data_IF_431651642515
#
_entry.id   IF_431651642515
#
_cell.length_a   1.000
_cell.length_b   1.000
_cell.length_c   1.000
_cell.angle_alpha   90.00
_cell.angle_beta   90.00
_cell.angle_gamma   90.00
#
_symmetry.space_group_name_H-M   'P 1'
#
loop_
_entity.id
_entity.type
_entity.pdbx_description
1 polymer ?
#
# COMPACT_ATOMS: atom_id res chain seq x y z
N UNK A 1 32.02 5.28 56.66
CA UNK A 1 31.01 5.93 56.04
C UNK A 1 30.10 5.21 55.31
N UNK A 2 28.82 5.71 55.53
CA UNK A 2 28.07 5.06 54.85
C UNK A 2 27.19 6.34 54.22
N UNK A 3 26.94 5.54 52.47
CA UNK A 3 26.29 6.43 51.03
C UNK A 3 24.73 6.21 51.49
N UNK A 4 24.46 7.52 51.57
CA UNK A 4 22.06 7.46 51.70
C UNK A 4 22.26 8.13 50.33
N UNK A 5 21.99 6.97 49.31
CA UNK A 5 20.99 7.23 48.27
C UNK A 5 19.63 8.04 47.97
N UNK A 6 19.19 8.80 47.15
CA UNK A 6 17.97 8.87 46.99
C UNK A 6 16.83 8.14 46.72
N UNK A 7 16.11 8.41 48.16
CA UNK A 7 14.65 6.68 47.71
C UNK A 7 13.59 7.24 46.74
N UNK A 8 14.25 7.96 45.73
CA UNK A 8 13.25 7.84 44.86
C UNK A 8 13.79 7.51 43.54
N UNK A 9 12.91 6.59 42.59
CA UNK A 9 12.74 6.57 41.02
C UNK A 9 11.77 7.19 40.78
N UNK A 10 12.48 7.87 39.71
CA UNK A 10 11.74 8.44 38.60
C UNK A 10 11.60 8.05 37.69
N UNK A 11 10.11 7.48 37.16
CA UNK A 11 9.98 6.77 35.84
C UNK A 11 9.45 7.89 35.02
N UNK A 12 10.12 7.71 33.30
CA UNK A 12 9.29 8.47 32.51
C UNK A 12 8.99 7.59 31.77
N UNK A 13 7.98 7.82 31.29
CA UNK A 13 6.84 6.79 30.42
C UNK A 13 6.34 7.48 29.11
N UNK A 14 7.03 6.94 27.87
CA UNK A 14 6.10 7.41 26.48
C UNK A 14 5.75 6.25 26.39
N UNK A 15 4.55 6.91 26.02
CA UNK A 15 3.09 5.96 25.35
C UNK A 15 3.60 5.68 23.51
N UNK A 16 4.00 4.13 23.57
CA UNK A 16 3.60 3.99 22.06
C UNK A 16 2.65 4.31 21.38
N UNK A 17 2.66 4.97 19.76
CA UNK A 17 1.58 5.33 19.20
C UNK A 17 1.24 4.08 18.48
N UNK A 18 0.12 4.01 17.66
CA UNK A 18 -0.35 3.20 16.86
C UNK A 18 0.26 3.50 15.52
N UNK A 19 0.59 2.89 15.07
CA UNK A 19 0.92 2.53 13.71
C UNK A 19 0.33 1.80 12.11
N UNK A 20 0.65 0.45 12.89
CA UNK A 20 -0.31 -0.44 11.77
C UNK A 20 -1.94 -1.44 12.40
N UNK A 21 -2.71 -1.57 11.83
CA UNK A 21 -3.71 -2.70 11.99
C UNK A 21 -3.55 -3.54 11.46
N UNK A 22 -3.42 -5.36 12.42
CA UNK A 22 -3.01 -6.89 12.23
C UNK A 22 -4.25 -7.50 12.09
N UNK A 23 -4.94 -7.66 10.39
CA UNK A 23 -6.14 -8.77 10.81
C UNK A 23 -5.19 -10.07 11.42
N UNK A 24 -6.40 -10.88 12.27
CA UNK A 24 -6.03 -12.55 13.05
C UNK A 24 -7.22 -12.97 13.32
N UNK A 25 -7.54 -14.15 13.69
CA UNK A 25 -8.24 -14.74 13.79
C UNK A 25 -9.47 -13.98 15.74
N UNK A 26 -10.68 -13.81 15.17
CA UNK A 26 -11.47 -13.04 16.06
C UNK A 26 -11.24 -11.63 16.25
N UNK A 27 -10.63 -11.02 15.57
CA UNK A 27 -10.39 -9.16 15.51
C UNK A 27 -9.25 -8.53 14.95
N UNK A 28 -8.91 -7.89 15.00
CA UNK A 28 -7.94 -6.93 14.99
C UNK A 28 -6.70 -6.64 16.00
N UNK A 29 -5.94 -6.36 15.52
CA UNK A 29 -4.42 -6.32 16.76
C UNK A 29 -4.10 -4.60 16.05
N UNK A 30 -4.11 -3.62 17.31
CA UNK A 30 -3.01 -2.37 16.90
C UNK A 30 -1.90 -2.41 17.18
N UNK A 31 -0.95 -2.43 16.30
CA UNK A 31 0.40 -2.31 16.54
C UNK A 31 1.27 -0.86 16.48
N UNK A 32 2.31 -0.99 17.23
CA UNK A 32 3.09 0.25 17.02
C UNK A 32 4.17 -0.02 15.98
N UNK A 33 5.02 1.16 15.45
CA UNK A 33 5.89 0.78 14.30
C UNK A 33 7.13 0.22 14.58
N UNK A 34 7.48 -0.08 15.53
CA UNK A 34 8.07 -1.48 16.51
C UNK A 34 7.40 -2.74 16.46
N UNK A 35 6.17 -2.38 16.02
CA UNK A 35 5.28 -4.26 15.99
C UNK A 35 5.45 -4.56 17.38
N UNK A 36 5.19 -3.83 18.35
CA UNK A 36 4.74 -4.20 19.30
C UNK A 36 2.74 -4.24 19.33
N UNK A 37 2.40 -4.97 20.13
CA UNK A 37 0.91 -5.35 20.41
C UNK A 37 0.19 -3.82 21.42
N UNK A 38 -0.23 -3.34 21.05
CA UNK A 38 -0.79 -1.82 21.73
C UNK A 38 -2.36 -2.69 22.53
N UNK A 39 -3.10 -2.92 21.30
CA UNK A 39 -4.78 -3.78 22.05
C UNK A 39 -5.18 -4.44 20.88
N UNK A 40 -6.22 -5.13 21.17
CA UNK A 40 -7.10 -6.21 20.01
C UNK A 40 -8.52 -5.66 20.19
N UNK A 41 -9.07 -5.78 19.14
CA UNK A 41 -10.63 -4.94 19.09
C UNK A 41 -11.12 -5.64 17.77
N UNK A 42 -12.33 -5.62 17.87
CA UNK A 42 -13.59 -6.63 17.12
C UNK A 42 -13.82 -6.19 16.05
N UNK A 43 -13.31 -4.44 15.70
CA UNK A 43 -13.63 -3.98 14.15
C UNK A 43 -12.15 -2.95 14.07
N UNK A 44 -11.70 -2.84 13.05
CA UNK A 44 -10.61 -2.63 12.20
C UNK A 44 -10.70 -1.28 12.55
N UNK A 45 -9.06 -1.01 13.33
CA UNK A 45 -8.84 0.59 13.82
C UNK A 45 -8.91 1.35 12.50
N UNK A 46 -9.20 2.47 12.10
CA UNK A 46 -9.27 3.50 11.29
C UNK A 46 -8.11 4.25 10.93
N UNK A 47 -7.88 4.81 9.72
CA UNK A 47 -6.65 5.49 9.25
C UNK A 47 -5.29 5.03 9.60
N UNK A 48 -4.88 3.44 9.94
CA UNK A 48 -4.10 2.96 10.28
C UNK A 48 -3.84 2.02 8.90
N UNK A 49 -2.40 1.64 8.12
CA UNK A 49 -1.72 1.01 7.37
C UNK A 49 -2.48 -0.65 7.75
N UNK A 50 -2.66 -1.18 6.86
CA UNK A 50 -2.81 -2.51 7.18
C UNK A 50 -1.97 -3.63 7.37
N UNK A 51 -1.65 -4.56 7.83
CA UNK A 51 -1.15 -6.08 7.94
C UNK A 51 -1.60 -7.34 7.96
N UNK A 52 -1.23 -8.49 7.53
CA UNK A 52 -1.78 -9.24 6.74
C UNK A 52 -0.31 -10.11 6.78
N UNK A 53 -0.75 -11.34 8.23
CA UNK A 53 0.69 -12.14 8.20
C UNK A 53 0.44 -13.45 8.81
N UNK A 54 -0.88 -13.91 8.37
CA UNK A 54 -1.53 -14.95 9.00
C UNK A 54 -1.58 -14.99 10.90
N UNK A 55 -2.04 -16.36 11.67
CA UNK A 55 -1.96 -15.97 13.02
C UNK A 55 -0.94 -15.69 13.49
N UNK A 56 -1.25 -14.94 14.43
CA UNK A 56 0.88 -14.51 15.68
C UNK A 56 0.74 -15.77 16.74
N UNK A 57 1.92 -16.18 17.31
CA UNK A 57 1.92 -17.01 18.55
C UNK A 57 0.87 -16.81 19.97
N UNK A 58 1.10 -14.95 20.03
CA UNK A 58 0.33 -13.96 20.90
C UNK A 58 -0.58 -12.90 20.03
N UNK A 59 -1.57 -12.88 20.72
CA UNK A 59 -2.25 -11.44 20.68
C UNK A 59 -2.23 -10.36 22.04
N UNK A 60 -1.65 -10.42 23.00
CA UNK A 60 -1.83 -10.53 24.03
C UNK A 60 -1.32 -8.81 23.83
N UNK A 61 -1.67 -7.95 24.53
CA UNK A 61 -1.14 -6.18 24.31
C UNK A 61 -0.45 -6.18 25.35
N UNK A 62 1.02 -5.78 25.16
CA UNK A 62 2.17 -5.42 25.75
C UNK A 62 3.73 -6.12 24.80
N UNK A 63 3.19 -7.56 24.74
CA UNK A 63 4.17 -8.43 23.60
C UNK A 63 4.59 -7.98 22.60
N UNK A 64 6.10 -8.15 21.79
CA UNK A 64 6.05 -8.40 20.70
C UNK A 64 5.68 -9.13 19.59
N UNK A 65 4.83 -8.95 18.67
CA UNK A 65 4.67 -9.70 17.13
C UNK A 65 5.83 -10.52 17.28
N UNK A 66 4.88 -12.09 16.83
CA UNK A 66 5.72 -12.69 16.60
C UNK A 66 5.20 -14.16 15.85
N UNK A 67 5.61 -15.07 15.04
CA UNK A 67 5.32 -15.96 14.68
C UNK A 67 6.12 -17.43 14.87
N UNK A 68 5.15 -18.06 15.36
CA UNK A 68 5.82 -20.08 15.14
C UNK A 68 6.00 -20.14 13.63
N UNK A 69 7.22 -20.85 13.56
CA UNK A 69 7.89 -21.63 12.39
C UNK A 69 7.01 -22.33 12.24
N UNK A 70 6.91 -22.74 10.68
CA UNK A 70 6.49 -23.37 9.85
C UNK A 70 6.73 -24.89 10.32
N UNK A 71 5.71 -26.06 10.23
CA UNK A 71 6.40 -26.94 10.65
C UNK A 71 7.25 -27.43 9.26
N UNK A 72 7.73 -28.48 9.68
CA UNK A 72 8.95 -28.88 8.51
C UNK A 72 8.08 -29.73 7.76
N UNK A 73 7.99 -29.20 6.26
CA UNK A 73 6.70 -30.09 5.89
C UNK A 73 7.54 -31.44 5.67
N UNK A 74 6.73 -32.29 5.75
CA UNK A 74 7.03 -33.35 6.42
C UNK A 74 7.08 -34.30 4.96
N UNK A 75 8.26 -34.35 4.30
CA UNK A 75 8.70 -35.42 3.59
C UNK A 75 9.13 -36.80 3.87
N UNK A 76 7.37 -37.30 4.74
CA UNK A 76 7.30 -38.92 4.89
C UNK A 76 7.08 -39.44 3.42
N UNK A 77 8.34 -39.46 2.21
CA UNK A 77 8.35 -40.51 1.57
C UNK A 77 9.52 -40.97 1.15
N UNK A 78 10.00 -41.88 1.37
CA UNK A 78 11.22 -42.90 0.89
C UNK A 78 12.88 -42.28 1.08
N UNK A 79 13.25 -43.54 2.20
CA UNK A 79 14.39 -44.43 1.78
C UNK A 79 14.48 -45.02 3.19
N UNK A 80 14.22 -46.11 3.33
CA UNK A 80 15.19 -46.78 4.46
C UNK A 80 16.24 -46.68 3.81
N UNK A 81 17.12 -46.38 4.48
CA UNK A 81 18.68 -47.41 4.37
C UNK A 81 19.76 -46.53 5.73
N UNK A 82 20.34 -47.04 6.08
CA UNK A 82 21.47 -47.50 7.61
C UNK A 82 22.31 -46.06 7.54
N UNK A 83 22.69 -45.47 8.48
CA UNK A 83 24.15 -45.46 8.68
C UNK A 83 25.01 -43.96 8.31
N UNK A 84 24.33 -43.03 9.83
CA UNK A 84 25.70 -42.14 9.85
C UNK A 84 25.18 -41.40 10.74
N UNK A 85 25.81 -40.95 11.81
CA UNK A 85 25.53 -39.95 13.17
C UNK A 85 25.70 -38.92 12.73
N UNK A 86 25.93 -37.75 12.23
CA UNK A 86 26.04 -36.11 11.71
C UNK A 86 25.20 -35.68 13.32
N UNK A 87 25.78 -35.10 13.52
CA UNK A 87 25.33 -34.18 15.12
C UNK A 87 24.97 -32.89 14.00
N UNK A 88 24.08 -32.80 13.47
CA UNK A 88 22.77 -31.68 12.67
C UNK A 88 22.77 -30.82 14.40
N UNK A 89 23.28 -29.95 14.91
CA UNK A 89 23.03 -29.05 15.91
C UNK A 89 21.59 -28.39 14.41
N UNK A 90 20.03 -29.20 15.25
CA UNK A 90 19.01 -28.18 14.61
C UNK A 90 19.01 -26.47 15.27
N UNK A 91 19.71 -25.84 14.81
CA UNK A 91 19.04 -24.67 14.85
C UNK A 91 17.71 -24.32 14.52
N UNK A 92 16.69 -23.90 15.72
CA UNK A 92 15.57 -24.27 15.67
C UNK A 92 15.49 -22.97 14.42
N UNK A 93 14.69 -23.58 13.32
CA UNK A 93 14.45 -23.06 11.88
C UNK A 93 12.97 -21.71 12.84
N UNK A 94 13.97 -20.40 12.71
CA UNK A 94 13.07 -19.43 13.14
C UNK A 94 12.05 -18.51 11.84
N UNK A 95 10.87 -18.20 12.59
CA UNK A 95 9.91 -18.00 11.26
C UNK A 95 10.55 -16.46 10.49
N UNK A 96 10.82 -16.89 9.32
CA UNK A 96 11.24 -15.52 8.55
C UNK A 96 10.39 -14.27 8.26
N UNK A 97 9.05 -14.47 8.92
CA UNK A 97 7.92 -13.85 8.26
C UNK A 97 8.22 -11.98 8.70
N UNK A 98 8.53 -11.94 9.99
CA UNK A 98 9.08 -11.15 10.41
C UNK A 98 10.16 -10.06 9.96
N UNK A 99 11.29 -10.83 9.76
CA UNK A 99 12.55 -10.26 9.14
C UNK A 99 12.18 -9.90 7.87
N UNK A 100 11.48 -10.48 7.09
CA UNK A 100 10.84 -10.33 5.39
C UNK A 100 10.19 -8.89 5.55
N UNK A 101 9.39 -9.20 6.67
CA UNK A 101 8.49 -7.96 6.62
C UNK A 101 9.12 -6.13 7.14
N UNK A 102 10.30 -6.75 7.94
CA UNK A 102 11.18 -5.52 8.32
C UNK A 102 11.79 -5.13 7.23
N UNK A 103 12.40 -6.13 6.63
CA UNK A 103 13.44 -5.65 5.15
C UNK A 103 12.52 -5.16 4.33
N UNK A 104 11.07 -5.55 3.58
CA UNK A 104 10.03 -4.36 3.30
C UNK A 104 9.69 -3.51 3.47
N UNK A 105 9.51 -3.17 4.95
CA UNK A 105 9.47 -2.26 5.38
C UNK A 105 10.17 -0.76 5.21
N UNK A 106 11.74 -1.69 5.55
CA UNK A 106 12.68 -0.28 5.33
C UNK A 106 12.91 -0.13 3.88
N UNK A 107 13.32 -1.64 2.89
CA UNK A 107 13.02 -0.82 1.40
C UNK A 107 12.21 0.02 1.31
N UNK A 108 10.30 -0.16 1.17
CA UNK A 108 9.44 0.69 0.88
C UNK A 108 10.07 2.39 1.63
N UNK A 109 10.37 2.56 2.68
CA UNK A 109 10.53 3.91 2.85
C UNK A 109 11.58 4.61 2.79
N UNK A 110 12.77 3.65 2.67
CA UNK A 110 14.33 4.17 1.57
C UNK A 110 13.57 4.36 -0.17
N UNK A 111 12.54 4.11 -0.72
CA UNK A 111 12.08 4.49 -1.39
C UNK A 111 10.87 5.42 -1.81
N UNK A 112 10.52 6.11 -0.23
CA UNK A 112 9.62 6.98 -0.20
C UNK A 112 8.07 6.25 -0.49
N UNK A 113 7.57 4.77 -0.45
CA UNK A 113 6.62 4.57 -0.63
C UNK A 113 5.49 4.33 0.71
N UNK A 114 6.88 3.93 1.90
CA UNK A 114 5.98 3.20 2.72
C UNK A 114 4.73 4.15 3.64
N UNK A 115 4.80 5.41 3.18
CA UNK A 115 3.48 5.88 3.61
C UNK A 115 2.12 5.68 2.76
N UNK A 116 2.27 5.17 1.62
CA UNK A 116 1.26 5.29 0.82
C UNK A 116 0.98 3.86 0.80
N UNK A 117 1.63 3.01 1.40
CA UNK A 117 1.55 1.34 1.09
C UNK A 117 0.24 1.40 2.06
N UNK A 118 -0.81 0.97 1.96
CA UNK A 118 -2.00 0.85 2.72
C UNK A 118 -2.50 -0.38 3.50
N UNK A 119 -1.67 -1.28 2.68
CA UNK A 119 -1.63 -2.96 3.21
C UNK A 119 -0.79 -3.89 2.53
N UNK A 120 -0.36 -4.41 3.77
CA UNK A 120 0.98 -5.37 3.47
C UNK A 120 0.39 -6.90 3.57
N UNK A 121 0.54 -7.53 2.85
CA UNK A 121 0.97 -9.23 2.99
C UNK A 121 1.72 -9.73 3.07
N UNK A 122 2.24 -10.19 4.20
CA UNK A 122 3.78 -11.46 4.23
C UNK A 122 3.53 -12.83 5.26
N UNK A 123 1.95 -13.31 5.01
CA UNK A 123 1.63 -14.37 5.28
C UNK A 123 2.19 -15.66 4.72
N UNK A 124 3.02 -15.59 3.40
CA UNK A 124 3.84 -16.73 3.10
C UNK A 124 4.42 -15.24 2.17
N UNK A 125 6.28 -15.63 2.23
CA UNK A 125 7.17 -15.36 1.99
C UNK A 125 7.85 -15.00 0.70
N UNK A 126 6.95 -16.55 0.29
CA UNK A 126 6.99 -16.60 -1.19
C UNK A 126 6.27 -15.91 -2.06
N UNK A 127 5.03 -15.19 -1.60
CA UNK A 127 4.44 -14.74 -2.08
C UNK A 127 3.82 -12.93 -1.31
N UNK A 128 4.84 -12.42 -1.27
CA UNK A 128 5.05 -11.16 -0.57
C UNK A 128 4.03 -9.98 -1.41
N UNK A 129 3.14 -9.37 -0.84
CA UNK A 129 3.02 -8.49 -1.84
C UNK A 129 2.38 -7.53 -0.47
N UNK A 130 1.88 -6.02 -1.59
CA UNK A 130 1.26 -4.51 -1.07
C UNK A 130 0.07 -3.92 -1.74
N UNK A 131 -0.50 -3.27 -1.35
CA UNK A 131 -1.89 -2.58 -1.79
C UNK A 131 -1.21 -1.22 -1.42
N UNK A 132 -0.81 -0.32 -2.50
CA UNK A 132 -0.50 1.25 -3.05
C UNK A 132 -1.79 2.19 -3.41
N UNK A 133 -1.90 3.05 -2.37
CA UNK A 133 -3.18 4.11 -2.05
C UNK A 133 -4.69 3.15 -2.14
N UNK A 134 -4.50 2.04 -1.92
CA UNK A 134 -5.96 1.09 -2.00
C UNK A 134 -6.44 1.33 -3.80
N UNK A 135 -5.21 1.19 -4.68
CA UNK A 135 -5.63 1.36 -5.94
C UNK A 135 -4.83 0.33 -7.06
N UNK A 136 -3.71 0.06 -6.30
CA UNK A 136 -2.64 -0.78 -7.20
C UNK A 136 -2.09 -1.70 -6.37
N UNK A 137 -2.65 -3.48 -6.81
CA UNK A 137 -1.75 -4.22 -5.86
C UNK A 137 -0.52 -4.57 -6.83
N UNK A 138 0.54 -4.74 -6.07
CA UNK A 138 1.86 -4.86 -5.87
C UNK A 138 2.48 -5.90 -5.67
N UNK A 139 2.81 -7.47 -6.90
CA UNK A 139 3.06 -8.37 -6.17
C UNK A 139 4.65 -8.42 -6.15
N UNK A 140 5.22 -8.78 -5.41
CA UNK A 140 6.48 -9.13 -5.31
C UNK A 140 6.76 -10.38 -5.32
N UNK A 141 6.21 -11.10 -4.92
CA UNK A 141 6.66 -12.75 -5.20
C UNK A 141 7.59 -13.11 -3.53
N UNK A 142 8.76 -13.37 -3.71
CA UNK A 142 9.63 -13.32 -2.70
C UNK A 142 10.66 -11.78 -3.09
N UNK A 143 11.39 -11.86 -1.73
CA UNK A 143 12.41 -10.64 -1.50
C UNK A 143 13.36 -10.15 -2.34
N UNK A 144 13.42 -11.66 -3.41
CA UNK A 144 14.26 -11.67 -4.44
C UNK A 144 14.60 -10.60 -5.39
N UNK A 145 15.83 -9.88 -5.53
CA UNK A 145 15.56 -8.46 -6.23
C UNK A 145 15.32 -7.10 -5.58
N UNK A 146 14.50 -7.14 -4.52
CA UNK A 146 13.82 -6.25 -4.11
C UNK A 146 13.63 -4.74 -4.29
N UNK A 147 14.86 -4.28 -3.79
CA UNK A 147 15.57 -3.35 -4.91
C UNK A 147 15.23 -2.71 -6.36
N UNK A 148 15.15 -3.55 -7.07
CA UNK A 148 15.05 -3.49 -8.60
C UNK A 148 13.34 -3.67 -8.84
N UNK A 149 12.95 -4.59 -8.12
CA UNK A 149 11.47 -4.69 -8.44
C UNK A 149 11.05 -3.11 -7.63
N UNK A 150 10.97 -2.80 -6.31
CA UNK A 150 10.68 -1.23 -5.66
C UNK A 150 10.94 -0.32 -6.85
N UNK A 151 12.52 0.01 -7.60
CA UNK A 151 12.95 0.98 -8.50
C UNK A 151 11.65 0.92 -9.46
N UNK A 152 11.40 -0.46 -10.11
CA UNK A 152 10.56 -0.53 -11.40
C UNK A 152 9.40 0.15 -10.63
N UNK A 153 8.49 -0.35 -9.58
CA UNK A 153 7.54 -0.49 -8.87
C UNK A 153 7.17 1.43 -8.72
N UNK A 154 8.16 2.22 -8.38
CA UNK A 154 8.02 3.48 -8.05
C UNK A 154 8.64 4.63 -9.72
N UNK A 155 9.03 3.63 -10.04
CA UNK A 155 8.73 4.42 -12.05
C UNK A 155 7.28 4.20 -12.46
N UNK A 156 6.96 3.11 -12.49
CA UNK A 156 5.44 3.25 -12.88
C UNK A 156 4.12 3.46 -11.87
N UNK A 157 4.49 3.93 -10.63
CA UNK A 157 3.57 3.96 -9.77
C UNK A 157 3.61 5.85 -9.68
N UNK A 158 4.85 6.11 -9.81
CA UNK A 158 5.10 7.61 -9.61
C UNK A 158 4.59 8.47 -11.04
N UNK A 159 4.51 7.33 -12.08
CA UNK A 159 4.44 8.05 -13.27
C UNK A 159 5.73 9.38 -13.64
N UNK A 160 6.81 8.82 -13.81
CA UNK A 160 8.20 9.33 -13.55
C UNK A 160 8.31 9.75 -14.69
N UNK A 161 7.92 9.57 -15.89
CA UNK A 161 8.17 9.60 -17.27
C UNK A 161 7.01 10.05 -18.38
N UNK A 162 5.45 9.51 -17.55
CA UNK A 162 4.22 9.85 -17.61
C UNK A 162 3.78 8.86 -18.58
N UNK A 163 3.92 7.81 -18.35
CA UNK A 163 3.68 6.25 -19.10
C UNK A 163 3.60 5.31 -17.63
N UNK A 164 3.84 5.86 -16.51
CA UNK A 164 3.04 5.41 -15.29
C UNK A 164 1.48 5.74 -15.29
N UNK A 165 1.06 5.00 -13.95
CA UNK A 165 0.16 5.00 -13.56
C UNK A 165 -0.80 6.37 -13.13
N UNK A 166 -1.96 6.74 -13.69
CA UNK A 166 -2.79 7.79 -13.35
C UNK A 166 -3.24 7.71 -11.67
N UNK A 167 -3.59 9.23 -11.51
CA UNK A 167 -4.01 9.04 -10.20
C UNK A 167 -5.56 8.54 -10.36
N UNK A 168 -6.25 7.98 -11.06
CA UNK A 168 -7.04 7.37 -11.20
C UNK A 168 -7.15 6.11 -11.49
N UNK A 169 -6.09 5.91 -11.80
CA UNK A 169 -5.48 3.78 -12.27
C UNK A 169 -5.98 2.41 -11.04
N UNK A 170 -6.34 1.80 -11.14
CA UNK A 170 -6.59 0.97 -10.28
C UNK A 170 -5.97 -0.51 -11.24
N UNK A 171 -5.76 -1.59 -10.25
CA UNK A 171 -5.18 -3.07 -10.92
C UNK A 171 -3.65 -3.33 -10.14
N UNK A 172 -3.22 -4.34 -11.08
CA UNK A 172 -2.29 -4.82 -10.70
C UNK A 172 -0.80 -4.83 -11.19
N UNK A 173 0.04 -4.70 -10.43
CA UNK A 173 1.97 -4.64 -10.77
C UNK A 173 2.51 -5.83 -10.70
N UNK A 174 2.62 -6.81 -11.49
CA UNK A 174 2.81 -8.02 -10.75
C UNK A 174 4.58 -8.05 -11.36
N UNK A 175 5.30 -8.11 -10.40
CA UNK A 175 7.13 -8.41 -10.15
C UNK A 175 7.44 -9.41 -9.48
N UNK A 176 6.33 -10.70 -9.77
CA UNK A 176 6.88 -12.15 -8.66
C UNK A 176 8.02 -12.49 -10.08
N UNK A 177 7.95 -12.83 -10.60
CA UNK A 177 8.53 -12.90 -11.57
C UNK A 177 9.36 -12.23 -12.56
N UNK A 178 10.03 -11.19 -12.05
CA UNK A 178 10.93 -10.57 -12.78
C UNK A 178 12.03 -11.31 -13.36
N UNK A 179 12.33 -11.37 -13.97
CA UNK A 179 14.00 -12.24 -14.83
C UNK A 179 14.07 -10.74 -15.87
N UNK A 180 15.53 -10.64 -16.21
CA UNK A 180 16.26 -9.97 -17.25
C UNK A 180 15.62 -9.69 -18.49
N UNK A 181 15.03 -11.01 -18.65
CA UNK A 181 14.52 -11.35 -20.36
C UNK A 181 12.94 -11.46 -19.79
N UNK A 182 12.29 -11.07 -18.86
CA UNK A 182 10.96 -11.13 -18.49
C UNK A 182 10.06 -10.33 -18.79
N UNK A 183 9.19 -9.99 -20.19
CA UNK A 183 8.39 -9.55 -20.31
C UNK A 183 7.68 -8.44 -19.56
N UNK A 184 7.60 -7.63 -19.10
CA UNK A 184 6.82 -6.82 -17.98
C UNK A 184 5.15 -7.33 -17.86
N UNK A 185 4.40 -7.81 -17.17
CA UNK A 185 2.99 -7.37 -17.10
C UNK A 185 2.50 -6.46 -16.18
N UNK A 186 2.12 -5.76 -16.75
CA UNK A 186 1.25 -4.78 -16.05
C UNK A 186 0.07 -4.89 -16.92
N UNK A 187 -0.88 -4.78 -15.81
CA UNK A 187 -2.49 -4.42 -16.11
C UNK A 187 -3.03 -3.60 -15.34
N UNK A 188 -3.22 -2.47 -15.80
CA UNK A 188 -3.90 -1.55 -15.17
C UNK A 188 -5.53 -1.56 -15.75
N UNK A 189 -6.46 -2.02 -15.19
CA UNK A 189 -7.57 -2.33 -15.56
C UNK A 189 -8.97 -1.44 -14.40
N UNK A 190 -9.69 -0.84 -14.63
CA UNK A 190 -10.56 -0.60 -14.05
C UNK A 190 -11.17 -1.25 -13.07
N UNK A 191 -10.82 -1.89 -11.72
CA UNK A 191 -11.58 -3.12 -11.33
C UNK A 191 -10.96 -2.79 -9.66
N UNK A 192 -11.16 -3.60 -8.83
CA UNK A 192 -11.13 -3.94 -7.33
C UNK A 192 -9.75 -4.76 -7.26
N UNK A 193 -8.38 -4.00 -6.53
CA UNK A 193 -7.06 -4.36 -6.43
C UNK A 193 -7.08 -5.92 -5.70
N UNK A 194 -6.42 -6.69 -6.15
CA UNK A 194 -6.77 -8.33 -5.86
C UNK A 194 -5.46 -8.41 -5.04
N UNK A 195 -4.91 -8.76 -4.28
CA UNK A 195 -3.74 -9.84 -3.19
C UNK A 195 -3.51 -10.53 -3.09
N UNK A 196 -2.61 -11.71 -3.05
CA UNK A 196 -2.70 -12.93 -2.59
C UNK A 196 -3.08 -13.68 -1.69
N UNK A 197 -3.92 -12.70 -0.88
CA UNK A 197 -3.97 -13.58 0.52
C UNK A 197 -5.52 -13.65 0.62
N UNK A 198 -5.83 -14.41 1.72
CA UNK A 198 -6.84 -14.80 2.03
C UNK A 198 -7.79 -13.37 3.32
N UNK A 199 -6.87 -12.04 3.07
CA UNK A 199 -7.68 -11.18 3.95
C UNK A 199 -9.08 -11.36 3.91
N UNK A 200 -10.03 -11.24 4.81
CA UNK A 200 -11.57 -10.47 4.50
C UNK A 200 -11.32 -8.93 4.54
N UNK A 201 -11.71 -8.12 3.79
CA UNK A 201 -11.91 -7.09 3.47
C UNK A 201 -13.05 -6.69 4.52
N UNK A 202 -12.97 -5.74 5.99
CA UNK A 202 -13.78 -5.43 6.39
C UNK A 202 -15.44 -4.96 6.16
N UNK A 203 -16.44 -5.56 6.18
CA UNK A 203 -17.77 -4.26 5.51
C UNK A 203 -17.35 -3.48 6.62
N UNK A 204 -17.56 -2.42 5.13
CA UNK A 204 -17.94 -1.01 5.54
C UNK A 204 -19.08 -0.77 6.50
N UNK A 205 -19.63 -0.31 7.15
CA UNK A 205 -20.93 -0.01 8.00
C UNK A 205 -21.34 1.01 7.69
N UNK A 206 -21.57 1.65 6.09
CA UNK A 206 -22.36 2.60 6.22
C UNK A 206 -23.30 2.88 7.05
N UNK A 207 -22.90 3.91 7.56
CA UNK A 207 -23.84 4.94 8.37
C UNK A 207 -25.21 4.66 7.59
N UNK A 208 -26.39 3.84 8.16
CA UNK A 208 -27.84 4.24 7.79
C UNK A 208 -28.24 5.58 7.64
N UNK A 209 -28.04 6.20 5.91
CA UNK A 209 -28.87 7.42 5.74
C UNK A 209 -30.30 7.65 6.12
N UNK A 210 -30.83 7.80 7.38
CA UNK A 210 -32.01 8.04 8.02
C UNK A 210 -32.73 8.98 7.19
N UNK A 211 -33.65 8.04 6.54
CA UNK A 211 -34.28 9.51 5.37
C UNK A 211 -34.93 10.71 6.39
N UNK A 212 -34.19 11.68 6.08
CA UNK A 212 -35.22 13.07 7.00
C UNK A 212 -36.45 12.75 6.42
N UNK A 213 -37.78 12.63 6.60
CA UNK A 213 -38.77 12.52 6.71
C UNK A 213 -38.61 14.01 6.77
N UNK A 214 -39.06 14.43 6.01
CA UNK A 214 -39.53 15.86 5.80
C UNK A 214 -41.40 15.89 5.98
N UNK A 215 -42.08 16.60 7.14
CA UNK A 215 -43.14 16.29 7.22
C UNK A 215 -43.72 18.04 7.24
N UNK A 216 -44.25 18.17 6.14
CA UNK A 216 -45.01 19.50 5.73
C UNK A 216 -46.04 19.08 4.23
N UNK A 217 -47.76 18.82 4.56
CA UNK A 217 -48.40 18.40 3.61
C UNK A 217 -49.28 19.44 3.64
N UNK A 218 -49.32 20.05 2.49
CA UNK A 218 -50.45 20.97 1.93
C UNK A 218 -50.54 20.96 0.39
N UNK A 219 -51.66 20.08 0.01
CA UNK A 219 -52.48 20.44 -1.20
C UNK A 219 -52.52 21.88 -2.00
N UNK A 220 -52.43 21.29 -3.87
CA UNK A 220 -53.21 21.62 -4.74
C UNK A 220 -53.63 23.21 -4.70
N UNK A 221 -53.19 24.05 -5.94
CA UNK A 221 -54.14 24.24 -6.89
C UNK A 221 -53.19 25.77 -7.70
N UNK A 222 -53.70 25.18 -9.48
CA UNK A 222 -52.97 26.06 -10.24
C UNK A 222 -54.85 27.09 -10.90
N UNK A 223 -54.24 27.92 -11.32
CA UNK A 223 -54.04 28.25 -12.94
C UNK A 223 -53.49 30.02 -12.80
N UNK A 224 -53.06 30.09 -14.27
CA UNK A 224 -52.68 30.93 -14.99
C UNK A 224 -53.39 32.52 -15.14
N UNK A 225 -52.03 32.98 -15.84
CA UNK A 225 -52.40 34.04 -17.16
C UNK A 225 -52.08 35.29 -16.34
N UNK A 226 -51.30 36.30 -16.96
CA UNK A 226 -51.97 37.65 -17.58
C UNK A 226 -50.39 38.60 -17.69
N UNK A 227 -49.42 38.89 -18.90
CA UNK A 227 -49.28 39.88 -20.25
C UNK A 227 -47.99 40.60 -19.26
N UNK A 228 -47.16 40.94 -20.09
CA UNK A 228 -46.77 41.70 -20.61
C UNK A 228 -46.22 43.04 -20.57
N UNK A 229 -44.73 43.44 -20.52
CA UNK A 229 -44.07 44.53 -21.23
C UNK A 229 -42.30 43.99 -21.58
N UNK A 230 -42.34 44.01 -22.15
CA UNK A 230 -41.61 45.06 -23.24
C UNK A 230 -41.15 46.14 -22.95
N UNK A 231 -39.93 46.85 -23.58
CA UNK A 231 -38.81 46.42 -24.48
C UNK A 231 -37.49 47.09 -24.30
N UNK A 232 -36.14 46.89 -25.14
CA UNK A 232 -35.63 46.88 -25.75
C UNK A 232 -34.31 47.81 -25.54
N UNK A 233 -32.92 47.00 -25.62
CA UNK A 233 -32.10 47.91 -26.55
C UNK A 233 -30.78 47.37 -26.22
N UNK A 234 -30.41 46.96 -27.79
CA UNK A 234 -29.09 47.42 -28.32
C UNK A 234 -27.65 46.38 -27.49
N UNK A 235 -27.13 45.53 -28.31
CA UNK A 235 -26.84 44.95 -29.28
C UNK A 235 -25.46 45.17 -29.12
N UNK A 236 -24.50 43.92 -30.40
CA UNK A 236 -22.98 43.88 -29.71
C UNK A 236 -21.69 44.73 -30.38
N UNK A 237 -20.94 44.89 -29.89
CA UNK A 237 -19.61 44.49 -30.92
C UNK A 237 -19.05 43.76 -30.94
N UNK A 238 -18.55 43.11 -32.71
CA UNK A 238 -17.83 42.17 -32.94
C UNK A 238 -16.48 43.08 -33.59
N UNK A 239 -15.01 43.26 -33.39
CA UNK A 239 -14.01 43.15 -34.80
C UNK A 239 -12.74 42.58 -34.56
N UNK A 240 -11.95 41.95 -35.19
CA UNK A 240 -10.78 41.22 -35.14
C UNK A 240 -9.69 42.02 -35.95
N UNK A 241 -8.27 41.83 -35.72
CA UNK A 241 -7.65 41.75 -36.47
C UNK A 241 -5.93 41.46 -35.91
N UNK A 242 -5.41 39.97 -36.30
CA UNK A 242 -5.01 39.64 -37.84
C UNK A 242 -2.91 40.30 -37.93
N UNK A 243 -2.21 39.87 -37.75
CA UNK A 243 -0.73 40.47 -38.32
C UNK A 243 0.20 39.00 -37.31
N UNK A 244 0.68 38.40 -37.77
CA UNK A 244 1.63 37.98 -38.79
C UNK A 244 3.10 38.40 -38.06
N UNK A 245 3.76 37.38 -37.98
CA UNK A 245 5.01 36.67 -38.74
C UNK A 245 5.60 35.52 -38.17
N UNK A 246 5.75 34.50 -38.94
CA UNK A 246 6.91 33.84 -39.11
C UNK A 246 8.70 33.52 -38.19
N UNK A 247 9.09 32.79 -38.26
CA UNK A 247 10.35 32.50 -36.96
C UNK A 247 11.67 32.60 -38.12
N UNK A 248 13.10 32.81 -37.34
CA UNK A 248 14.16 33.05 -38.06
C UNK A 248 14.86 31.30 -38.01
N UNK A 249 14.92 30.93 -39.10
CA UNK A 249 15.92 29.72 -39.80
C UNK A 249 17.14 29.93 -39.36
N UNK A 250 18.14 29.99 -38.85
CA UNK A 250 19.84 29.94 -39.15
C UNK A 250 20.11 28.16 -39.17
N UNK A 251 20.95 28.48 -40.18
CA UNK A 251 21.25 27.02 -40.31
C UNK A 251 22.94 27.58 -40.85
N UNK A 252 23.80 26.12 -40.98
CA UNK A 252 25.29 25.65 -41.21
C UNK A 252 26.02 26.72 -40.02
N UNK A 253 27.24 25.46 -39.92
CA UNK A 253 28.06 24.15 -40.14
C UNK A 253 29.20 24.02 -39.67
N UNK A 254 29.23 22.32 -40.04
CA UNK A 254 30.17 21.63 -40.02
C UNK A 254 31.49 21.68 -38.43
N UNK A 255 31.60 20.42 -37.92
CA UNK A 255 32.99 19.76 -38.42
C UNK A 255 32.85 18.49 -38.31
N UNK A 256 33.05 17.61 -39.06
CA UNK A 256 33.49 15.80 -39.20
C UNK A 256 34.65 15.96 -38.55
N UNK A 257 34.57 14.93 -37.46
CA UNK A 257 36.40 14.57 -37.67
C UNK A 257 36.63 13.55 -36.76
N UNK A 258 36.76 12.48 -38.01
CA UNK A 258 36.96 10.99 -37.98
C UNK A 258 37.99 10.94 -37.26
N UNK A 259 38.72 10.16 -35.83
CA UNK A 259 39.67 9.46 -35.63
C UNK A 259 39.15 7.98 -35.19
N UNK A 260 39.38 6.56 -35.97
CA UNK A 260 40.17 5.35 -36.09
C UNK A 260 41.12 5.37 -35.88
N UNK A 261 41.87 5.21 -35.00
CA UNK A 261 43.24 3.91 -34.99
C UNK A 261 43.55 3.74 -34.08
#
# INVERSE_FOLDING_TARGET
MERQYPGTVVVQVTEARPTYAMQVEGGWLTLSASLKILSKDAAQPAGLATLYGGEPVSTTPGEQLDFAAAPAASSAAASESADSAASSETEAETDQRLESLNTLMSALDSYGMLGDATRMEFADTEEMAFLYQDRISVLLGTLNELDYKLKLAQYVLLNQDGKGCAATDTGLLDLSHLSASSTRKFRFAQGEPTLPSGYLVPEVSTPEETPVENPDAAEADSPADAELSAETSAAPEADPAAGAETPPTEEAANQETTNQG
#
